data_IF_702236890044
#
_entry.id   IF_702236890044
#
_cell.length_a   1.000
_cell.length_b   1.000
_cell.length_c   1.000
_cell.angle_alpha   90.00
_cell.angle_beta   90.00
_cell.angle_gamma   90.00
#
_symmetry.space_group_name_H-M   'P 1'
#
loop_
_entity.id
_entity.type
_entity.pdbx_description
1 polymer ?
#
# COMPACT_ATOMS: atom_id res chain seq x y z
N UNK A 1 -21.41 3.46 -2.37
CA UNK A 1 -20.11 3.79 -3.12
C UNK A 1 -19.04 4.03 -1.83
N UNK A 2 -18.00 3.32 -2.57
CA UNK A 2 -16.96 3.91 -1.33
C UNK A 2 -16.26 5.10 -0.48
N UNK A 3 -16.29 5.28 0.23
CA UNK A 3 -15.67 6.69 1.36
C UNK A 3 -14.70 7.09 0.89
N UNK A 4 -14.25 7.92 0.78
CA UNK A 4 -13.33 8.61 0.62
C UNK A 4 -12.30 8.81 1.85
N UNK A 5 -11.19 8.32 2.26
CA UNK A 5 -10.84 8.28 3.86
C UNK A 5 -9.64 9.83 4.00
N UNK A 6 -9.01 9.69 2.78
CA UNK A 6 -7.88 10.51 2.27
C UNK A 6 -7.53 11.13 0.74
N UNK A 7 -8.20 12.63 0.77
CA UNK A 7 -7.54 13.08 -0.07
C UNK A 7 -6.53 13.92 -0.34
N UNK A 8 -5.65 13.73 -1.47
CA UNK A 8 -5.02 14.59 -1.91
C UNK A 8 -5.22 15.45 -3.26
N UNK A 9 -4.86 16.90 -2.91
CA UNK A 9 -5.36 17.57 -4.23
C UNK A 9 -4.05 18.22 -4.84
N UNK A 10 -3.58 17.92 -5.87
CA UNK A 10 -2.39 19.11 -6.17
C UNK A 10 -1.38 19.37 -5.44
N UNK A 11 -0.77 18.52 -4.69
CA UNK A 11 0.43 18.34 -3.75
C UNK A 11 1.46 18.21 -4.40
N UNK A 12 2.40 19.68 -4.32
CA UNK A 12 3.61 20.10 -4.66
C UNK A 12 4.69 19.73 -3.17
N UNK A 13 5.75 19.47 -3.62
CA UNK A 13 6.70 19.62 -2.30
C UNK A 13 8.12 19.80 -3.26
N UNK A 14 9.10 21.15 -2.86
CA UNK A 14 9.87 21.75 -3.15
C UNK A 14 11.14 21.67 -1.99
N UNK A 15 12.36 21.18 -2.23
CA UNK A 15 13.18 21.17 -0.99
C UNK A 15 14.35 22.24 -1.57
N UNK A 16 14.64 23.08 -0.56
CA UNK A 16 15.87 23.78 -0.90
C UNK A 16 15.51 25.33 -0.07
N UNK A 17 16.42 26.22 -0.31
CA UNK A 17 16.29 27.77 1.07
C UNK A 17 15.65 28.36 0.34
N UNK A 18 14.41 28.46 -0.50
CA UNK A 18 13.22 28.86 -0.58
C UNK A 18 12.38 28.46 -1.42
N UNK A 19 11.52 27.26 -1.05
CA UNK A 19 10.64 26.06 -1.45
C UNK A 19 9.46 27.51 -2.46
N UNK A 20 9.18 28.69 -1.83
CA UNK A 20 8.26 29.18 -2.43
C UNK A 20 8.62 30.00 -3.54
N UNK A 21 9.89 30.43 -3.79
CA UNK A 21 10.27 30.97 -5.26
C UNK A 21 10.24 29.59 -5.84
N UNK A 22 11.25 28.29 -5.48
CA UNK A 22 11.15 27.03 -6.75
C UNK A 22 9.27 27.07 -7.08
N UNK A 23 8.25 27.23 -6.38
CA UNK A 23 7.03 26.92 -7.16
C UNK A 23 6.94 27.67 -7.89
N UNK A 24 7.14 28.95 -7.58
CA UNK A 24 7.03 29.85 -8.69
C UNK A 24 8.07 29.63 -10.34
N UNK A 25 8.86 29.16 -10.44
CA UNK A 25 9.70 28.37 -11.23
C UNK A 25 9.07 27.60 -12.06
N UNK A 26 8.85 26.57 -11.22
CA UNK A 26 7.86 25.37 -11.88
C UNK A 26 6.42 25.80 -12.24
N UNK A 27 5.40 26.41 -11.51
CA UNK A 27 4.27 27.18 -12.45
C UNK A 27 4.73 27.99 -13.65
N UNK A 28 6.18 28.61 -14.39
CA UNK A 28 6.65 29.13 -15.20
C UNK A 28 6.67 28.10 -16.29
N UNK A 29 7.02 26.63 -16.17
CA UNK A 29 7.37 25.59 -16.84
C UNK A 29 8.75 25.08 -16.63
N UNK A 30 9.64 25.70 -15.31
CA UNK A 30 10.61 25.12 -15.30
C UNK A 30 10.65 23.80 -14.90
N UNK A 31 11.47 22.68 -15.20
CA UNK A 31 11.32 21.04 -14.73
C UNK A 31 12.06 21.02 -13.90
N UNK A 32 12.30 19.46 -13.45
CA UNK A 32 13.13 18.72 -12.47
C UNK A 32 14.48 19.37 -12.73
N UNK A 33 15.37 19.07 -13.53
CA UNK A 33 16.83 18.77 -13.75
C UNK A 33 17.35 20.39 -13.79
N UNK A 34 16.27 21.33 -14.78
CA UNK A 34 16.94 22.49 -14.68
C UNK A 34 16.45 23.47 -12.86
N UNK A 35 15.64 23.03 -12.47
CA UNK A 35 15.14 23.65 -10.96
C UNK A 35 16.54 23.00 -10.28
N UNK A 36 16.88 22.17 -10.18
CA UNK A 36 18.17 21.54 -9.72
C UNK A 36 19.70 22.22 -10.16
N UNK A 37 19.81 22.38 -11.22
CA UNK A 37 20.88 22.72 -11.67
C UNK A 37 21.27 24.11 -11.73
N UNK A 38 20.21 24.78 -12.38
CA UNK A 38 20.09 26.52 -12.13
C UNK A 38 19.38 27.10 -10.80
N UNK A 39 18.98 26.51 -9.89
CA UNK A 39 17.84 27.10 -8.68
C UNK A 39 18.39 26.53 -7.32
N UNK A 40 18.89 25.35 -7.69
CA UNK A 40 19.27 24.64 -6.51
C UNK A 40 18.54 24.20 -5.62
N UNK A 41 17.11 23.71 -5.84
CA UNK A 41 16.05 23.32 -5.68
C UNK A 41 15.59 21.81 -6.16
N UNK A 42 15.05 20.96 -5.66
CA UNK A 42 14.62 19.47 -5.44
C UNK A 42 13.41 19.55 -5.53
N UNK A 43 12.77 19.67 -6.72
CA UNK A 43 11.58 18.88 -7.00
C UNK A 43 11.26 18.06 -6.18
N UNK A 44 10.54 17.41 -5.48
CA UNK A 44 10.43 16.06 -5.00
C UNK A 44 9.17 15.34 -5.12
N UNK A 45 8.16 16.38 -5.07
CA UNK A 45 6.91 15.95 -5.69
C UNK A 45 6.34 16.80 -6.52
N UNK A 46 5.80 16.34 -7.48
CA UNK A 46 4.61 17.55 -8.41
C UNK A 46 3.56 17.18 -8.50
N UNK A 47 2.43 18.14 -8.32
CA UNK A 47 0.95 17.77 -8.80
C UNK A 47 0.41 16.22 -8.57
N UNK A 48 0.73 15.83 -7.45
CA UNK A 48 0.09 14.95 -6.62
C UNK A 48 -1.28 14.86 -6.29
N UNK A 49 -2.33 13.77 -7.22
CA UNK A 49 -3.74 13.61 -6.80
C UNK A 49 -4.12 12.95 -6.54
N UNK A 50 -4.23 12.29 -5.14
CA UNK A 50 -4.65 10.56 -5.25
C UNK A 50 -5.98 10.49 -4.40
N UNK A 51 -7.09 10.00 -4.24
CA UNK A 51 -7.80 9.69 -3.29
C UNK A 51 -7.88 8.19 -2.70
N UNK A 52 -7.70 8.17 -1.45
CA UNK A 52 -7.03 6.93 -0.57
C UNK A 52 -9.09 6.35 0.01
N UNK A 53 -9.44 4.94 -0.36
CA UNK A 53 -10.62 4.83 0.03
C UNK A 53 -10.52 4.48 1.31
N UNK A 54 -11.06 4.45 2.43
CA UNK A 54 -11.51 3.72 3.95
C UNK A 54 -11.74 2.63 3.94
N UNK A 55 -10.87 1.23 4.63
CA UNK A 55 -10.56 0.39 4.95
C UNK A 55 -10.22 -0.49 3.94
N UNK A 56 -9.14 0.18 3.15
CA UNK A 56 -8.70 -0.22 2.27
C UNK A 56 -6.96 -0.05 2.10
N UNK A 57 -6.40 -1.06 1.23
CA UNK A 57 -5.37 -0.83 1.34
C UNK A 57 -4.59 -0.50 -0.17
N UNK A 58 -4.02 1.02 0.04
CA UNK A 58 -3.36 1.80 -0.98
C UNK A 58 -2.02 1.44 -0.66
N UNK A 59 -1.60 1.28 -2.10
CA UNK A 59 -0.29 1.02 -2.09
C UNK A 59 0.25 2.17 -2.90
N UNK A 60 1.60 2.72 -2.64
CA UNK A 60 2.30 3.59 -3.21
C UNK A 60 3.85 2.78 -3.50
N UNK A 61 3.89 2.60 -4.98
CA UNK A 61 5.61 2.52 -5.77
C UNK A 61 5.59 3.23 -6.49
N UNK A 62 7.38 2.81 -6.89
CA UNK A 62 8.11 3.35 -8.00
C UNK A 62 9.72 2.98 -7.52
N UNK A 63 10.48 3.40 -8.27
CA UNK A 63 11.67 3.29 -8.11
C UNK A 63 12.54 4.46 -7.00
N UNK A 64 13.46 3.96 -6.33
CA UNK A 64 14.41 4.44 -5.50
C UNK A 64 14.29 6.04 -5.92
N UNK A 65 14.17 7.27 -4.85
CA UNK A 65 14.03 8.58 -5.17
C UNK A 65 12.53 9.05 -6.08
N UNK A 66 11.74 8.16 -6.23
CA UNK A 66 10.28 8.36 -6.71
C UNK A 66 9.54 9.87 -6.22
N UNK A 67 9.82 9.70 -4.88
CA UNK A 67 8.98 10.70 -3.65
C UNK A 67 8.29 10.12 -2.92
N UNK A 68 8.37 8.37 -2.91
CA UNK A 68 6.97 7.88 -2.37
C UNK A 68 7.04 8.11 -0.54
N UNK A 69 8.10 8.31 0.01
CA UNK A 69 8.33 8.39 1.57
C UNK A 69 8.16 9.60 1.75
N UNK A 70 8.43 10.79 0.90
CA UNK A 70 7.99 12.20 1.11
C UNK A 70 6.73 12.15 0.85
N UNK A 71 5.72 11.51 -0.38
CA UNK A 71 4.01 11.64 -0.03
C UNK A 71 3.55 11.10 1.20
N UNK A 72 3.91 9.96 1.73
CA UNK A 72 3.60 9.04 2.82
C UNK A 72 3.60 10.19 4.12
N UNK A 73 4.50 10.53 4.32
CA UNK A 73 5.03 11.86 5.53
C UNK A 73 4.24 13.13 5.47
N UNK A 74 3.91 13.26 4.06
CA UNK A 74 3.03 14.52 3.92
C UNK A 74 1.29 14.58 4.50
N UNK A 75 0.58 13.04 4.38
CA UNK A 75 -0.46 12.71 5.12
C UNK A 75 -0.66 13.01 6.47
N UNK A 76 0.90 12.71 7.04
CA UNK A 76 0.40 13.06 8.50
C UNK A 76 1.54 14.17 8.73
N UNK A 77 1.48 15.02 8.07
CA UNK A 77 2.61 16.18 8.19
C UNK A 77 3.52 15.94 8.49
N UNK A 78 4.18 15.40 8.71
CA UNK A 78 5.89 14.87 9.07
C UNK A 78 6.57 15.97 8.28
N UNK A 79 6.13 16.10 6.82
CA UNK A 79 6.77 16.77 5.89
C UNK A 79 5.38 18.31 5.20
N UNK A 80 5.95 19.28 5.65
CA UNK A 80 5.10 20.24 5.35
C UNK A 80 5.31 20.25 3.45
N UNK A 81 4.16 20.33 3.15
CA UNK A 81 4.17 20.61 1.12
C UNK A 81 4.30 22.31 1.18
N UNK A 82 4.91 22.04 -0.05
CA UNK A 82 5.17 23.97 -0.64
C UNK A 82 3.96 24.43 -1.06
N UNK A 83 2.86 23.62 -1.65
CA UNK A 83 1.45 23.91 -1.66
C UNK A 83 0.70 22.39 -2.14
N UNK A 84 -1.00 22.91 -2.28
CA UNK A 84 -1.86 21.68 -2.47
C UNK A 84 -2.45 21.08 -0.96
N UNK A 85 -3.05 20.96 -1.00
CA UNK A 85 -4.17 20.27 0.06
C UNK A 85 -4.30 18.37 0.74
N UNK A 86 -4.37 18.08 1.68
CA UNK A 86 -4.73 17.25 2.06
C UNK A 86 -5.56 17.17 2.89
N UNK A 87 -6.84 16.36 2.90
CA UNK A 87 -7.75 16.15 3.58
C UNK A 87 -8.59 14.90 4.18
N UNK A 88 -8.28 14.43 5.12
CA UNK A 88 -8.62 13.43 5.98
C UNK A 88 -10.05 13.48 6.72
N UNK A 89 -10.95 12.36 6.58
CA UNK A 89 -12.13 12.66 6.68
C UNK A 89 -12.90 14.28 6.95
N UNK A 90 -12.58 14.39 5.74
CA UNK A 90 -13.48 16.31 5.32
C UNK A 90 -12.96 16.99 5.96
N UNK A 91 -11.56 17.03 6.70
CA UNK A 91 -10.78 18.04 7.38
C UNK A 91 -9.61 18.08 7.06
N UNK A 92 -9.12 19.13 6.52
CA UNK A 92 -8.26 19.95 5.72
C UNK A 92 -7.15 20.10 6.96
N UNK A 93 -5.94 18.84 6.94
CA UNK A 93 -5.02 18.42 7.73
C UNK A 93 -4.02 19.93 7.75
N UNK A 94 -3.66 20.46 6.67
CA UNK A 94 -3.34 21.17 6.60
C UNK A 94 -3.15 22.73 7.45
N UNK A 95 -4.94 22.99 7.68
CA UNK A 95 -5.36 24.17 8.64
C UNK A 95 -5.12 23.79 10.45
N UNK A 96 -4.55 22.55 10.31
CA UNK A 96 -4.10 22.51 12.19
C UNK A 96 -3.46 23.52 12.68
N UNK A 97 -3.59 23.80 14.11
CA UNK A 97 -2.77 24.19 14.88
C UNK A 97 -2.24 22.78 15.31
N UNK A 98 -0.59 23.44 16.06
CA UNK A 98 0.02 22.51 17.20
C UNK A 98 -0.33 21.44 17.80
N UNK A 99 -1.91 21.71 18.28
CA UNK A 99 -2.52 21.15 19.00
C UNK A 99 -3.16 20.29 18.65
N UNK A 100 -4.08 20.64 17.44
CA UNK A 100 -4.67 20.08 16.48
C UNK A 100 -4.11 18.44 15.90
N UNK A 101 -2.62 19.00 15.51
CA UNK A 101 -1.65 18.37 14.49
C UNK A 101 -1.23 17.44 15.30
N UNK A 102 -1.07 17.49 16.63
CA UNK A 102 -0.76 16.71 18.10
C UNK A 102 -1.55 15.24 17.90
N UNK A 103 -3.20 15.74 18.25
CA UNK A 103 -3.67 14.95 18.89
C UNK A 103 -4.13 14.08 17.21
N UNK A 104 -3.94 14.99 16.05
CA UNK A 104 -4.45 14.06 14.98
C UNK A 104 -3.69 12.80 14.73
N UNK A 105 -2.12 13.09 14.54
CA UNK A 105 -1.17 12.50 14.80
C UNK A 105 -1.04 11.24 16.22
N UNK A 106 -1.35 11.51 16.85
CA UNK A 106 -2.03 10.37 18.00
C UNK A 106 -3.12 9.35 17.81
N UNK A 107 -4.26 10.09 17.61
CA UNK A 107 -5.28 9.39 17.90
C UNK A 107 -5.82 8.89 16.19
N UNK A 108 -5.70 9.44 15.10
CA UNK A 108 -6.11 9.13 14.07
C UNK A 108 -5.17 8.37 13.14
N UNK A 109 -3.71 8.55 13.00
CA UNK A 109 -2.43 7.97 12.36
C UNK A 109 -1.87 7.29 13.24
N UNK A 110 -1.37 5.82 12.50
CA UNK A 110 0.08 5.09 13.35
C UNK A 110 1.14 5.00 11.75
N UNK A 111 2.07 5.07 12.02
CA UNK A 111 3.26 5.01 11.30
C UNK A 111 4.35 3.48 11.85
N UNK A 112 4.46 2.40 10.94
CA UNK A 112 5.86 1.68 10.56
C UNK A 112 6.65 2.32 9.77
N UNK A 113 7.88 2.49 10.11
CA UNK A 113 8.86 3.20 9.45
C UNK A 113 10.08 1.66 8.89
N UNK A 114 10.47 1.83 7.99
CA UNK A 114 11.41 1.47 7.29
C UNK A 114 13.00 0.50 8.04
N UNK A 115 12.85 1.38 9.02
CA UNK A 115 14.21 1.29 10.02
C UNK A 115 13.61 0.92 11.93
N UNK A 116 12.66 0.28 11.32
CA UNK A 116 11.96 -0.03 12.83
C UNK A 116 11.65 0.93 13.87
N UNK A 117 12.51 2.04 13.92
CA UNK A 117 12.43 3.15 14.68
C UNK A 117 12.00 3.00 16.24
N UNK A 118 12.23 1.66 16.67
CA UNK A 118 11.98 1.38 18.16
C UNK A 118 13.26 1.96 18.93
N UNK A 119 12.67 2.33 20.48
CA UNK A 119 13.31 3.35 21.01
C UNK A 119 14.26 1.92 21.64
N UNK A 120 15.57 2.22 21.58
CA UNK A 120 17.01 0.73 21.98
C UNK A 120 17.28 0.43 23.31
N UNK A 121 16.88 1.90 24.42
CA UNK A 121 16.29 1.42 25.59
C UNK A 121 15.50 1.48 26.87
N UNK A 122 14.58 0.71 25.87
CA UNK A 122 13.40 0.18 26.60
C UNK A 122 12.53 -1.05 25.91
N UNK A 123 12.23 -1.76 26.64
CA UNK A 123 11.77 -3.54 26.38
C UNK A 123 10.83 -3.41 25.16
N UNK A 124 10.23 -4.85 24.63
CA UNK A 124 9.17 -4.87 23.59
C UNK A 124 7.96 -4.45 24.12
N UNK A 125 7.87 -4.49 26.02
CA UNK A 125 6.51 -3.71 26.09
C UNK A 125 6.17 -2.98 25.83
N UNK A 126 7.52 -1.58 26.58
CA UNK A 126 7.46 -0.36 26.43
C UNK A 126 7.50 0.04 25.11
N UNK A 127 8.41 -0.68 24.27
CA UNK A 127 8.18 -0.18 22.94
C UNK A 127 6.41 0.11 22.74
N UNK A 128 5.51 -0.84 22.47
CA UNK A 128 4.66 -1.42 22.29
C UNK A 128 3.55 -0.34 22.79
N UNK A 129 3.16 -0.31 24.14
CA UNK A 129 2.52 0.86 25.34
C UNK A 129 3.10 1.90 24.79
N UNK A 130 4.32 2.63 24.01
CA UNK A 130 4.72 3.85 24.08
C UNK A 130 3.80 5.18 23.74
N UNK A 131 2.80 5.01 22.59
CA UNK A 131 1.74 5.35 22.23
C UNK A 131 0.56 5.69 22.72
N UNK A 132 0.06 4.30 24.03
CA UNK A 132 -0.63 4.46 24.84
C UNK A 132 -0.62 5.57 25.72
N UNK A 133 1.03 5.41 26.33
CA UNK A 133 1.39 6.60 27.11
C UNK A 133 1.41 8.07 27.20
N UNK A 134 1.54 8.14 25.82
CA UNK A 134 1.22 9.62 25.16
C UNK A 134 -0.11 9.87 25.08
N UNK A 135 -0.76 8.99 24.97
CA UNK A 135 -2.49 9.09 25.14
C UNK A 135 -2.56 9.49 26.15
N UNK A 136 -2.37 9.26 27.53
CA UNK A 136 -2.29 9.13 28.87
C UNK A 136 -3.14 7.96 29.22
N UNK A 137 -3.07 7.10 28.68
CA UNK A 137 -3.49 5.67 29.12
C UNK A 137 -3.11 5.76 30.69
N UNK A 138 -3.43 4.69 31.70
CA UNK A 138 -3.48 4.25 32.81
C UNK A 138 -2.16 2.90 32.23
N UNK A 139 -0.77 2.94 33.14
CA UNK A 139 0.07 2.11 32.89
C UNK A 139 -0.19 0.69 32.90
N UNK A 140 -1.17 -0.01 33.55
CA UNK A 140 -1.74 -1.43 33.73
C UNK A 140 -2.54 -1.53 32.42
N UNK A 141 -3.24 -0.39 31.53
CA UNK A 141 -4.14 -0.35 30.92
C UNK A 141 -3.30 -0.78 29.69
N UNK A 142 -2.60 0.26 29.35
CA UNK A 142 -1.55 0.17 28.15
C UNK A 142 -0.79 -1.24 28.13
N UNK A 143 -0.42 -1.33 29.33
CA UNK A 143 0.36 -2.83 29.51
C UNK A 143 -0.57 -4.55 28.85
N UNK A 144 -1.90 -3.84 29.63
CA UNK A 144 -2.47 -5.22 28.71
C UNK A 144 -2.86 -5.20 27.45
N UNK A 145 -3.00 -3.70 27.05
CA UNK A 145 -3.43 -3.62 25.39
C UNK A 145 -2.22 -4.11 23.90
N UNK A 146 -1.12 -3.11 25.24
CA UNK A 146 0.17 -3.78 24.68
C UNK A 146 0.64 -5.66 24.40
N UNK A 147 -0.02 -6.39 25.42
CA UNK A 147 -0.04 -8.10 25.26
C UNK A 147 -0.16 -8.39 24.48
N UNK A 148 -1.47 -8.13 24.49
CA UNK A 148 -2.76 -8.49 23.21
C UNK A 148 -1.71 -8.38 22.22
N UNK A 149 -1.39 -7.04 21.62
CA UNK A 149 -0.91 -7.06 20.68
C UNK A 149 0.71 -7.99 20.16
N UNK A 150 1.03 -8.21 21.31
CA UNK A 150 2.50 -8.86 21.07
C UNK A 150 2.40 -10.08 21.28
N UNK A 151 1.41 -10.55 21.32
CA UNK A 151 0.99 -12.15 20.72
C UNK A 151 0.48 -12.12 19.82
N UNK A 152 -0.40 -11.37 19.20
CA UNK A 152 -1.18 -10.86 17.53
C UNK A 152 0.10 -11.47 16.79
N UNK A 153 1.09 -10.72 16.98
CA UNK A 153 2.09 -10.64 16.37
C UNK A 153 3.62 -11.53 16.39
N UNK A 154 2.93 -13.23 17.11
CA UNK A 154 3.76 -14.10 17.78
C UNK A 154 5.00 -13.37 18.28
N UNK A 155 5.17 -12.76 19.13
CA UNK A 155 6.33 -12.58 20.48
C UNK A 155 6.19 -12.85 21.61
N UNK A 156 5.30 -13.99 21.74
CA UNK A 156 5.17 -13.68 23.10
C UNK A 156 6.52 -14.31 23.97
N UNK A 157 6.59 -13.87 25.27
CA UNK A 157 7.79 -14.51 25.63
C UNK A 157 8.99 -13.30 25.62
N UNK A 158 9.01 -12.50 24.71
CA UNK A 158 9.75 -11.23 24.49
C UNK A 158 9.29 -9.87 25.08
N UNK A 159 8.71 -9.94 25.95
CA UNK A 159 7.73 -8.38 26.58
C UNK A 159 9.10 -7.93 26.94
N UNK A 160 9.80 -8.33 27.75
CA UNK A 160 11.37 -7.85 28.73
C UNK A 160 12.30 -7.72 27.92
N UNK A 161 12.34 -8.43 26.86
CA UNK A 161 13.41 -7.97 25.91
C UNK A 161 13.47 -6.71 24.96
N UNK A 162 15.32 -6.46 24.63
CA UNK A 162 15.55 -5.50 24.22
C UNK A 162 15.91 -5.74 22.56
N UNK A 163 14.90 -4.23 21.79
CA UNK A 163 15.37 -4.43 20.47
C UNK A 163 16.75 -5.16 19.76
N UNK A 164 17.86 -4.86 20.50
CA UNK A 164 19.23 -5.35 20.32
C UNK A 164 19.19 -6.71 20.62
N UNK A 165 18.23 -7.78 21.43
CA UNK A 165 17.80 -9.00 21.35
C UNK A 165 17.06 -9.93 20.19
N UNK A 166 16.42 -8.87 19.07
CA UNK A 166 15.60 -9.55 18.55
C UNK A 166 16.62 -9.72 16.92
N UNK A 167 15.75 -10.23 16.40
CA UNK A 167 16.02 -10.51 14.87
C UNK A 167 15.84 -9.44 14.03
N UNK A 168 15.64 -9.26 12.99
CA UNK A 168 14.69 -7.65 12.31
C UNK A 168 13.54 -8.33 11.99
N UNK A 169 12.84 -9.42 11.67
CA UNK A 169 11.93 -9.40 11.78
C UNK A 169 11.42 -9.69 13.04
N UNK A 170 11.56 -9.59 13.82
CA UNK A 170 11.04 -9.97 15.15
C UNK A 170 10.92 -7.88 15.80
N UNK A 171 11.83 -7.54 15.22
CA UNK A 171 11.89 -5.94 15.31
C UNK A 171 10.86 -5.18 14.29
N UNK A 172 10.80 -5.52 13.43
CA UNK A 172 9.08 -4.96 12.54
C UNK A 172 7.87 -6.06 12.93
N UNK A 173 8.10 -6.85 13.69
CA UNK A 173 6.84 -7.26 14.25
C UNK A 173 6.45 -6.32 15.59
N UNK A 174 7.75 -6.29 16.57
CA UNK A 174 7.09 -5.15 17.36
C UNK A 174 6.72 -3.91 16.24
N UNK A 175 7.37 -3.23 15.63
CA UNK A 175 6.98 -1.99 14.99
C UNK A 175 5.66 -2.17 14.84
N UNK A 176 4.99 -3.18 14.31
CA UNK A 176 3.84 -3.31 13.56
C UNK A 176 2.90 -3.13 15.01
N UNK A 177 3.58 -4.09 15.95
CA UNK A 177 2.33 -4.26 17.10
C UNK A 177 2.26 -3.01 17.53
N UNK A 178 2.96 -1.54 18.03
CA UNK A 178 3.05 -0.86 18.36
C UNK A 178 2.37 0.42 17.85
N UNK A 179 2.38 0.20 16.56
CA UNK A 179 1.63 1.20 15.38
C UNK A 179 0.31 0.66 15.48
N UNK A 180 -0.25 -0.42 15.68
CA UNK A 180 -1.68 -1.00 16.16
C UNK A 180 -2.43 -1.15 17.18
N UNK A 181 -1.48 -0.80 18.36
CA UNK A 181 -1.80 -0.86 19.59
C UNK A 181 -2.61 0.88 20.01
N UNK A 182 -2.31 1.56 18.95
CA UNK A 182 -2.93 3.04 18.82
C UNK A 182 -4.20 2.78 18.66
N UNK A 183 -4.59 1.73 18.18
CA UNK A 183 -5.79 1.91 17.28
C UNK A 183 -6.57 2.46 16.70
N UNK A 184 -5.09 3.16 16.18
CA UNK A 184 -5.20 4.62 14.78
C UNK A 184 -6.62 3.64 13.66
N UNK A 185 -7.13 5.06 12.89
CA UNK A 185 -8.00 4.44 11.69
C UNK A 185 -7.29 4.23 10.81
N UNK A 186 -5.68 4.79 10.58
CA UNK A 186 -5.02 5.34 9.14
C UNK A 186 -3.61 4.46 9.99
N UNK A 187 -3.07 3.45 8.79
CA UNK A 187 -1.79 2.69 9.01
C UNK A 187 -1.29 3.31 7.95
N UNK A 188 -0.21 3.74 8.07
CA UNK A 188 0.96 4.62 7.52
C UNK A 188 2.23 3.67 7.28
N UNK A 189 2.60 2.95 6.28
CA UNK A 189 3.69 1.71 6.22
C UNK A 189 4.69 2.63 5.03
N UNK A 190 5.81 2.53 5.73
CA UNK A 190 7.08 3.31 4.58
C UNK A 190 8.22 2.19 4.57
N UNK A 191 8.08 1.48 3.47
CA UNK A 191 8.74 0.08 2.79
C UNK A 191 8.81 -0.82 4.28
N UNK A 192 8.10 -1.24 5.03
CA UNK A 192 7.91 -1.58 6.15
C UNK A 192 8.62 -2.96 6.00
N UNK A 193 8.49 -4.16 5.12
CA UNK A 193 9.13 -5.15 4.30
C UNK A 193 10.25 -5.41 4.07
N UNK A 194 11.12 -4.05 3.60
CA UNK A 194 11.98 -3.89 2.18
C UNK A 194 13.20 -4.45 3.27
N UNK A 195 13.33 -4.78 4.87
CA UNK A 195 14.92 -4.81 5.01
C UNK A 195 14.70 -6.62 5.63
N UNK A 196 13.52 -7.39 5.61
CA UNK A 196 13.45 -8.27 5.94
C UNK A 196 13.84 -9.27 4.88
N UNK A 197 14.09 -10.82 4.86
CA UNK A 197 14.05 -11.61 3.98
C UNK A 197 12.91 -12.19 3.57
N UNK A 198 13.27 -12.93 2.18
CA UNK A 198 11.85 -13.47 1.99
C UNK A 198 10.24 -14.35 2.49
N UNK A 199 11.52 -15.18 3.64
CA UNK A 199 10.32 -16.10 4.33
C UNK A 199 9.67 -15.15 5.22
N UNK A 200 10.34 -14.15 6.14
CA UNK A 200 9.94 -13.28 7.19
C UNK A 200 8.80 -12.51 6.61
N UNK A 201 9.52 -11.77 4.95
CA UNK A 201 8.26 -10.88 4.72
C UNK A 201 7.36 -11.23 4.58
N UNK A 202 7.25 -12.64 3.35
CA UNK A 202 5.80 -13.12 2.96
C UNK A 202 5.02 -13.26 4.59
N UNK A 203 5.51 -14.04 5.82
CA UNK A 203 4.85 -13.95 6.72
C UNK A 203 3.76 -12.70 7.04
N UNK A 204 4.81 -11.38 7.13
CA UNK A 204 4.37 -10.22 7.26
C UNK A 204 3.40 -9.65 6.75
N UNK A 205 3.46 -9.84 5.39
CA UNK A 205 2.03 -9.72 4.45
C UNK A 205 1.17 -10.55 4.79
N UNK A 206 1.64 -11.38 5.10
CA UNK A 206 0.09 -12.71 5.45
C UNK A 206 -0.45 -12.10 7.01
N UNK A 207 -0.09 -11.90 8.22
CA UNK A 207 -0.16 -11.03 9.19
C UNK A 207 -0.85 -9.69 8.90
N UNK A 208 -0.50 -8.93 8.01
CA UNK A 208 -1.08 -7.94 7.90
C UNK A 208 -2.20 -7.83 6.73
N UNK A 209 -2.16 -9.12 6.12
CA UNK A 209 -3.90 -9.39 5.38
C UNK A 209 -4.60 -9.58 6.46
N UNK A 210 -4.41 -11.00 7.45
CA UNK A 210 -5.35 -10.97 8.54
C UNK A 210 -5.69 -10.12 9.20
N UNK A 211 -4.78 -9.44 9.95
CA UNK A 211 -5.13 -8.04 10.65
C UNK A 211 -5.88 -6.92 9.72
N UNK A 212 -5.78 -7.03 8.52
CA UNK A 212 -6.60 -5.47 7.90
C UNK A 212 -7.96 -6.04 7.65
N UNK A 213 -8.04 -7.89 7.42
CA UNK A 213 -9.91 -8.63 7.09
C UNK A 213 -10.46 -8.60 8.65
N UNK A 214 -9.52 -8.67 9.83
CA UNK A 214 -10.16 -7.95 11.25
C UNK A 214 -10.66 -6.66 11.75
N UNK A 215 -9.50 -5.75 11.16
CA UNK A 215 -9.64 -4.45 11.52
C UNK A 215 -10.30 -3.50 10.97
N UNK A 216 -10.51 -3.66 9.66
CA UNK A 216 -10.83 -2.50 8.67
C UNK A 216 -10.05 -1.13 8.84
N UNK A 217 -8.39 -1.59 8.68
CA UNK A 217 -7.93 -0.34 8.70
C UNK A 217 -7.81 0.78 7.19
N UNK A 218 -7.72 1.76 7.20
CA UNK A 218 -7.33 2.04 6.29
C UNK A 218 -5.51 2.53 6.32
N UNK A 219 -4.93 1.62 5.04
CA UNK A 219 -3.39 1.28 4.99
C UNK A 219 -2.91 2.32 3.73
N UNK A 220 -2.04 3.28 3.98
CA UNK A 220 -0.92 3.11 3.23
C UNK A 220 -0.06 2.98 3.12
N UNK A 221 0.88 1.99 2.40
CA UNK A 221 1.45 1.22 1.67
C UNK A 221 2.52 1.53 0.87
N UNK A 222 3.61 1.75 1.46
CA UNK A 222 4.53 2.08 0.39
C UNK A 222 5.53 0.62 0.14
N UNK A 223 6.02 0.03 -1.09
CA UNK A 223 7.00 -0.70 -1.41
C UNK A 223 7.64 0.04 -2.95
N UNK A 224 8.74 -0.59 -3.40
CA UNK A 224 9.58 -0.80 -4.52
C UNK A 224 9.33 -2.56 -5.27
N UNK A 225 8.64 -3.50 -4.29
CA UNK A 225 8.34 -4.74 -5.30
C UNK A 225 7.17 -4.81 -5.36
N UNK A 226 6.92 -5.32 -6.57
CA UNK A 226 6.07 -5.37 -7.43
C UNK A 226 4.81 -6.69 -6.61
N UNK A 227 5.31 -7.56 -6.89
CA UNK A 227 4.50 -8.41 -6.37
C UNK A 227 4.10 -8.60 -5.19
N UNK A 228 4.77 -7.59 -3.96
CA UNK A 228 4.02 -7.09 -2.71
C UNK A 228 2.95 -6.22 -3.49
N UNK A 229 2.81 -5.31 -3.94
CA UNK A 229 1.80 -4.53 -4.49
C UNK A 229 0.57 -5.29 -5.18
N UNK A 230 0.92 -6.33 -5.62
CA UNK A 230 0.03 -6.92 -6.40
C UNK A 230 -0.65 -7.74 -5.02
N UNK A 231 0.28 -8.48 -4.25
CA UNK A 231 -0.35 -9.21 -3.12
C UNK A 231 -1.67 -8.80 -2.28
N UNK A 232 -0.33 -7.76 -1.61
CA UNK A 232 -1.59 -6.74 -0.69
C UNK A 232 -2.23 -5.46 -1.18
N UNK A 233 -1.73 -5.29 -2.17
CA UNK A 233 -2.75 -3.70 -2.24
C UNK A 233 -4.20 -4.13 -3.16
N UNK A 234 -5.33 -3.43 -2.44
CA UNK A 234 -6.68 -3.08 -3.24
C UNK A 234 -6.70 -2.11 -4.45
N UNK A 235 -6.16 -1.22 -4.36
CA UNK A 235 -5.23 -0.47 -5.50
C UNK A 235 -3.81 0.01 -5.43
N UNK A 236 -3.38 0.01 -6.62
CA UNK A 236 -1.94 0.48 -6.75
C UNK A 236 -1.41 1.99 -7.34
N UNK A 237 -0.89 3.00 -6.76
CA UNK A 237 -0.44 4.02 -7.17
C UNK A 237 1.26 3.75 -7.59
N UNK A 238 1.21 4.12 -8.97
CA UNK A 238 2.24 4.36 -9.21
C UNK A 238 3.69 5.74 -9.27
N UNK A 239 4.29 6.14 -8.98
CA UNK A 239 4.92 7.40 -8.49
C UNK A 239 6.59 7.26 -9.83
N UNK A 240 6.60 8.27 -10.65
CA UNK A 240 7.76 8.29 -11.12
C UNK A 240 8.53 9.79 -11.16
N UNK A 241 9.42 10.09 -10.66
CA UNK A 241 10.21 11.09 -10.71
C UNK A 241 9.27 12.37 -10.31
N UNK A 242 8.51 11.80 -8.85
CA UNK A 242 7.55 12.94 -8.22
C UNK A 242 6.25 13.10 -8.46
N UNK A 243 6.23 12.55 -9.81
CA UNK A 243 4.63 12.79 -10.40
C UNK A 243 3.67 11.21 -10.20
N UNK A 244 2.31 11.64 -10.03
CA UNK A 244 1.22 10.10 -10.34
C UNK A 244 1.80 9.88 -11.70
N UNK A 245 2.04 8.09 -12.18
CA UNK A 245 2.40 7.96 -13.37
C UNK A 245 1.03 7.02 -13.64
N UNK A 246 0.75 5.57 -12.72
CA UNK A 246 -1.05 5.40 -12.73
C UNK A 246 -0.89 5.11 -11.47
N UNK A 247 -2.66 5.23 -11.22
CA UNK A 247 -3.67 4.78 -9.68
C UNK A 247 -4.63 3.60 -10.25
N UNK A 248 -4.30 2.59 -10.34
CA UNK A 248 -5.54 1.55 -10.52
C UNK A 248 -5.72 0.60 -9.49
N UNK A 249 -6.09 -0.48 -9.97
CA UNK A 249 -6.64 -2.23 -9.54
C UNK A 249 -5.67 -2.84 -9.79
N UNK A 250 -5.04 -3.72 -8.73
CA UNK A 250 -4.21 -4.48 -9.55
C UNK A 250 -3.88 -5.07 -11.09
N UNK A 251 -5.21 -5.58 -11.49
CA UNK A 251 -5.21 -6.42 -12.65
C UNK A 251 -5.33 -5.38 -13.58
N UNK A 252 -5.92 -3.79 -13.47
CA UNK A 252 -5.62 -3.17 -14.65
C UNK A 252 -4.46 -2.53 -14.84
N UNK A 253 -3.52 -2.57 -13.69
CA UNK A 253 -2.10 -2.29 -13.87
C UNK A 253 -1.56 -3.66 -14.76
N UNK A 254 -1.74 -4.92 -14.62
CA UNK A 254 -1.31 -5.84 -15.50
C UNK A 254 -1.64 -5.59 -16.90
N UNK A 255 -3.09 -5.17 -16.86
CA UNK A 255 -3.91 -5.60 -18.17
C UNK A 255 -3.59 -4.34 -18.82
N UNK A 256 -3.57 -3.28 -18.06
CA UNK A 256 -4.08 -1.82 -18.95
C UNK A 256 -2.94 -1.12 -18.84
N UNK A 257 -1.68 -1.00 -18.57
CA UNK A 257 -0.27 0.07 -18.10
C UNK A 257 -0.31 1.02 -19.17
N UNK A 258 -0.55 2.57 -18.71
CA UNK A 258 -0.94 3.39 -19.68
C UNK A 258 0.77 4.33 -19.95
N UNK A 259 1.86 3.63 -19.36
CA UNK A 259 2.95 4.30 -19.42
C UNK A 259 3.81 3.03 -20.40
N UNK A 260 5.09 3.81 -21.22
CA UNK A 260 6.03 2.60 -20.99
C UNK A 260 6.88 2.26 -19.82
N UNK A 261 7.19 2.96 -18.98
CA UNK A 261 7.26 3.06 -17.11
C UNK A 261 6.59 1.78 -16.63
N UNK A 262 5.20 1.94 -17.00
CA UNK A 262 4.31 1.07 -16.19
C UNK A 262 4.65 -0.69 -16.62
N UNK A 263 4.19 -0.51 -18.22
CA UNK A 263 4.96 -1.98 -18.84
C UNK A 263 6.08 -2.43 -18.36
N UNK A 264 7.05 -1.37 -18.45
CA UNK A 264 8.47 -2.11 -18.13
C UNK A 264 8.58 -3.26 -16.58
N UNK A 265 7.76 -2.36 -15.90
CA UNK A 265 7.30 -2.89 -14.12
C UNK A 265 6.53 -3.97 -14.05
N UNK A 266 5.89 -4.31 -14.92
CA UNK A 266 4.87 -5.62 -15.20
C UNK A 266 5.18 -6.80 -16.23
N UNK A 267 6.48 -6.42 -17.28
CA UNK A 267 6.81 -7.29 -18.12
C UNK A 267 7.17 -8.98 -17.54
N UNK A 268 7.74 -8.79 -16.36
CA UNK A 268 8.29 -10.05 -16.21
C UNK A 268 7.06 -10.85 -14.31
N UNK A 269 5.86 -10.32 -14.90
CA UNK A 269 5.17 -10.53 -13.56
C UNK A 269 4.62 -11.58 -14.27
N UNK A 270 4.52 -12.71 -13.34
CA UNK A 270 3.73 -14.04 -13.55
C UNK A 270 2.49 -13.90 -13.18
N UNK A 271 1.18 -13.50 -13.91
CA UNK A 271 0.06 -13.33 -14.55
C UNK A 271 -1.01 -13.91 -13.92
N UNK A 272 -0.44 -14.94 -14.11
CA UNK A 272 -1.52 -16.16 -13.44
C UNK A 272 -1.46 -16.32 -12.23
N UNK A 273 -0.48 -15.73 -10.95
CA UNK A 273 -0.58 -15.69 -10.05
C UNK A 273 -1.24 -14.44 -8.86
N UNK A 274 -1.86 -13.53 -10.04
CA UNK A 274 -2.29 -12.39 -9.57
C UNK A 274 -3.93 -12.29 -9.85
N UNK A 275 -4.06 -12.61 -11.56
CA UNK A 275 -4.89 -12.35 -12.11
C UNK A 275 -6.25 -13.31 -11.79
N UNK A 276 -7.50 -13.34 -11.63
CA UNK A 276 -8.29 -13.59 -11.53
C UNK A 276 -9.27 -14.19 -12.77
N UNK A 277 -10.14 -15.22 -12.88
CA UNK A 277 -10.76 -15.21 -13.70
C UNK A 277 -11.94 -14.25 -14.78
N UNK A 278 -12.43 -13.77 -13.66
CA UNK A 278 -13.42 -12.45 -13.73
C UNK A 278 -12.56 -10.83 -14.36
N UNK A 279 -11.56 -11.21 -14.01
CA UNK A 279 -10.91 -10.11 -14.59
C UNK A 279 -10.48 -10.03 -15.91
N UNK A 280 -10.28 -11.10 -16.67
CA UNK A 280 -10.42 -11.41 -18.19
C UNK A 280 -11.34 -12.09 -18.73
N UNK A 281 -12.61 -12.43 -17.92
CA UNK A 281 -13.86 -12.68 -18.75
C UNK A 281 -14.15 -12.04 -19.71
N UNK A 282 -14.73 -12.40 -20.63
CA UNK A 282 -16.14 -11.74 -21.80
C UNK A 282 -17.36 -12.06 -21.39
N UNK A 283 -18.14 -11.42 -21.93
CA UNK A 283 -20.02 -11.73 -21.73
C UNK A 283 -20.19 -12.70 -22.35
N UNK A 284 -21.10 -13.70 -21.80
CA UNK A 284 -21.57 -15.19 -22.10
C UNK A 284 -22.42 -14.66 -23.90
N UNK A 285 -22.24 -14.13 -24.63
CA UNK A 285 -23.34 -13.99 -25.40
C UNK A 285 -23.82 -14.54 -26.34
N UNK A 286 -24.65 -15.74 -25.89
CA UNK A 286 -25.41 -16.89 -26.42
C UNK A 286 -24.57 -17.91 -26.87
N UNK A 287 -23.20 -17.79 -26.21
CA UNK A 287 -22.56 -19.12 -26.55
C UNK A 287 -22.72 -20.66 -26.61
N UNK A 288 -22.39 -21.94 -27.49
CA UNK A 288 -22.96 -23.09 -27.05
C UNK A 288 -21.36 -23.28 -25.79
N UNK A 289 -21.93 -23.70 -24.48
CA UNK A 289 -21.06 -24.35 -23.17
C UNK A 289 -20.78 -25.32 -23.25
N UNK A 290 -21.29 -26.47 -23.55
CA UNK A 290 -21.48 -27.69 -23.28
C UNK A 290 -20.07 -28.57 -23.41
N UNK A 291 -18.83 -28.19 -23.61
CA UNK A 291 -17.77 -28.92 -23.85
C UNK A 291 -16.96 -28.17 -23.04
N UNK A 292 -17.59 -26.81 -22.10
CA UNK A 292 -16.86 -26.08 -21.42
C UNK A 292 -16.47 -26.31 -19.97
N UNK A 293 -15.41 -26.09 -19.49
CA UNK A 293 -14.50 -26.41 -18.23
C UNK A 293 -15.16 -25.13 -17.38
N UNK A 294 -15.67 -25.47 -16.50
CA UNK A 294 -16.05 -24.24 -15.22
C UNK A 294 -15.12 -24.04 -14.32
N UNK A 295 -14.92 -22.55 -14.30
CA UNK A 295 -14.13 -21.99 -13.34
C UNK A 295 -14.78 -20.91 -11.97
N UNK A 296 -14.71 -20.83 -10.59
CA UNK A 296 -15.17 -19.54 -10.34
C UNK A 296 -14.65 -18.17 -10.59
N UNK A 297 -15.81 -17.12 -10.57
CA UNK A 297 -14.51 -16.01 -11.05
C UNK A 297 -13.94 -15.07 -10.26
N UNK A 298 -13.49 -15.80 -8.87
CA UNK A 298 -12.75 -15.64 -7.93
C UNK A 298 -11.31 -16.30 -8.35
N UNK A 299 -11.38 -17.37 -8.57
CA UNK A 299 -10.21 -18.49 -8.68
C UNK A 299 -9.01 -17.73 -9.81
N UNK A 300 -7.86 -17.86 -9.11
CA UNK A 300 -6.74 -17.27 -10.03
C UNK A 300 -6.35 -17.92 -11.35
N UNK A 301 -6.02 -17.30 -12.26
CA UNK A 301 -5.60 -18.36 -13.19
C UNK A 301 -4.66 -19.57 -13.13
N UNK A 302 -4.00 -19.45 -12.36
CA UNK A 302 -2.42 -20.54 -11.46
C UNK A 302 -3.66 -21.65 -11.07
N UNK A 303 -4.58 -21.25 -10.42
CA UNK A 303 -5.32 -22.76 -10.14
C UNK A 303 -6.06 -23.86 -11.24
N UNK A 304 -6.46 -23.28 -11.86
CA UNK A 304 -6.91 -23.69 -13.51
C UNK A 304 -6.05 -23.96 -14.43
N UNK A 305 -4.99 -23.11 -14.66
CA UNK A 305 -4.02 -23.78 -15.80
C UNK A 305 -3.69 -25.06 -16.41
N UNK A 306 -3.50 -25.74 -15.39
CA UNK A 306 -3.43 -27.19 -15.52
C UNK A 306 -4.06 -28.38 -16.47
N UNK A 307 -5.56 -27.74 -15.91
CA UNK A 307 -6.54 -28.50 -16.11
C UNK A 307 -6.90 -28.00 -17.43
N UNK A 308 -6.69 -26.41 -17.81
CA UNK A 308 -6.58 -26.06 -19.73
C UNK A 308 -5.32 -26.83 -20.30
N UNK A 309 -4.54 -27.21 -19.88
CA UNK A 309 -3.15 -27.86 -20.67
C UNK A 309 -3.57 -29.04 -20.64
N UNK A 310 -4.20 -29.90 -20.24
CA UNK A 310 -4.26 -31.31 -20.34
C UNK A 310 -5.62 -31.49 -21.07
N UNK A 311 -6.80 -30.43 -20.85
CA UNK A 311 -7.93 -31.31 -21.63
C UNK A 311 -8.24 -29.68 -22.52
N UNK A 312 -7.35 -29.30 -22.66
CA UNK A 312 -6.81 -28.15 -24.07
C UNK A 312 -8.99 -28.11 -24.60
N UNK A 313 -9.68 -27.08 -23.87
CA UNK A 313 -10.53 -26.40 -23.81
C UNK A 313 -10.53 -25.46 -25.00
N UNK A 314 -11.80 -25.65 -25.73
CA UNK A 314 -11.92 -24.02 -26.90
C UNK A 314 -12.42 -22.90 -25.82
N UNK A 315 -12.82 -23.18 -24.74
CA UNK A 315 -13.85 -22.12 -23.79
C UNK A 315 -13.51 -22.34 -22.41
N UNK A 316 -13.40 -21.54 -21.35
CA UNK A 316 -13.84 -21.80 -20.03
C UNK A 316 -14.96 -21.36 -19.48
N UNK A 317 -15.97 -21.71 -18.99
CA UNK A 317 -17.24 -20.39 -18.35
C UNK A 317 -16.87 -20.36 -16.85
N UNK A 318 -16.72 -18.94 -16.76
CA UNK A 318 -16.88 -18.49 -15.76
C UNK A 318 -18.33 -18.34 -14.78
N UNK A 319 -18.50 -18.73 -13.76
CA UNK A 319 -19.31 -18.88 -12.83
C UNK A 319 -19.11 -17.96 -11.37
N UNK A 320 -20.46 -17.34 -11.22
CA UNK A 320 -20.43 -16.29 -9.88
C UNK A 320 -20.85 -17.37 -8.43
N UNK A 321 -20.23 -17.52 -7.10
CA UNK A 321 -20.28 -18.04 -6.04
C UNK A 321 -21.61 -18.67 -6.27
N UNK A 322 -22.54 -18.88 -6.72
CA UNK A 322 -24.02 -19.17 -6.81
C UNK A 322 -23.94 -20.10 -8.06
N UNK A 323 -22.91 -20.55 -8.59
CA UNK A 323 -22.90 -21.33 -9.69
C UNK A 323 -23.16 -21.09 -11.21
N UNK A 324 -23.59 -19.50 -11.08
CA UNK A 324 -24.66 -19.20 -12.53
C UNK A 324 -23.57 -18.74 -13.53
N UNK A 325 -23.31 -18.92 -14.38
CA UNK A 325 -23.16 -18.34 -15.63
C UNK A 325 -22.89 -16.82 -15.83
N UNK A 326 -21.10 -16.35 -15.71
CA UNK A 326 -21.37 -15.15 -15.74
C UNK A 326 -20.25 -14.59 -16.89
N UNK A 327 -19.94 -14.95 -17.15
CA UNK A 327 -18.81 -15.08 -18.89
C UNK A 327 -17.96 -16.29 -18.79
N UNK A 328 -17.26 -15.87 -20.11
CA UNK A 328 -16.26 -17.11 -20.72
C UNK A 328 -15.19 -16.33 -20.54
N UNK A 329 -13.99 -16.98 -20.83
CA UNK A 329 -12.78 -17.16 -21.51
C UNK A 329 -12.13 -17.56 -22.30
N UNK A 330 -11.91 -17.38 -23.30
CA UNK A 330 -11.21 -17.90 -25.06
C UNK A 330 -9.73 -18.40 -24.88
N UNK A 331 -9.39 -19.43 -24.81
CA UNK A 331 -8.23 -20.18 -24.46
C UNK A 331 -7.02 -19.25 -25.69
N UNK A 332 -7.69 -18.85 -26.93
CA UNK A 332 -6.59 -17.65 -27.09
C UNK A 332 -6.48 -16.07 -26.56
N UNK A 333 -7.47 -15.86 -25.34
CA UNK A 333 -7.64 -14.67 -24.76
C UNK A 333 -6.43 -14.86 -23.83
N UNK A 334 -6.85 -16.44 -23.24
CA UNK A 334 -5.93 -16.38 -22.08
C UNK A 334 -4.68 -16.95 -22.72
N UNK A 335 -4.35 -17.05 -23.81
CA UNK A 335 -2.58 -17.14 -24.25
C UNK A 335 -2.17 -16.08 -24.43
N UNK A 336 -2.60 -15.06 -24.69
CA UNK A 336 -2.83 -13.25 -25.06
C UNK A 336 -2.06 -12.91 -23.85
N UNK A 337 -2.88 -13.13 -23.00
CA UNK A 337 -2.32 -12.48 -21.55
C UNK A 337 -1.59 -13.03 -20.65
N UNK A 338 -1.34 -14.47 -21.02
CA UNK A 338 0.13 -14.87 -20.14
C UNK A 338 1.10 -15.16 -21.02
N UNK A 339 1.15 -14.35 -22.84
CA UNK A 339 2.63 -14.58 -23.08
C UNK A 339 2.92 -12.98 -23.22
N UNK A 340 2.43 -12.09 -22.87
CA UNK A 340 2.82 -10.75 -22.07
C UNK A 340 3.42 -10.45 -20.67
#
# INVERSE_FOLDING_TARGET
MSVVKIKIESLYKIFGTNPKMGMEHVKNGVGKDELLTKYSHVLGLQDINLNIQEKSIQVIMGLSGSGKSTLIRHINRLIEPTAGKITVEDQDVMAYDKNALRNFRRQKTAMVFQRFALMPHMTVIKNVSLGLDMQGFKPEEAKEKASKWIEKVGLNGYEEKYPQHLSGGMQQRVGLARALTNDADILLMDEAFSALDPLIRKDMQDILLGLQSELHKTVVFITHDLDEALKIGDRIAILKDGKMDQDDLPADILLNPKTDYVKKFVEDVNRSRVLKAKHIMQKLNGKDISKAIKVNEDDFIEKFIDRIVEEKPEMIVVQDKQNKNVGYISSKRLSEILKK
#
